data_IF_115955090628
#
_entry.id   IF_115955090628
#
_cell.length_a   1.000
_cell.length_b   1.000
_cell.length_c   1.000
_cell.angle_alpha   90.00
_cell.angle_beta   90.00
_cell.angle_gamma   90.00
#
_symmetry.space_group_name_H-M   'P 1'
#
loop_
_entity.id
_entity.type
_entity.pdbx_description
1 polymer ?
#
# COMPACT_ATOMS: atom_id res chain seq x y z
N UNK A 1 0.98 -9.77 16.04
CA UNK A 1 1.86 -9.63 15.09
C UNK A 1 2.08 -10.87 14.58
N UNK A 2 1.45 -10.89 13.49
CA UNK A 2 1.59 -12.29 12.46
C UNK A 2 2.40 -12.67 11.74
N UNK A 3 3.33 -13.55 12.40
CA UNK A 3 4.97 -13.63 12.07
C UNK A 3 4.71 -14.58 10.75
N UNK A 4 5.17 -14.00 9.77
CA UNK A 4 5.50 -14.97 8.54
C UNK A 4 6.60 -16.19 8.50
N UNK A 5 5.47 -17.24 8.40
CA UNK A 5 6.77 -18.88 8.82
C UNK A 5 6.41 -18.57 7.53
N UNK A 6 8.19 -18.16 6.80
CA UNK A 6 8.72 -18.93 5.61
C UNK A 6 9.77 -19.83 5.84
N UNK A 7 9.56 -21.09 6.31
CA UNK A 7 10.58 -22.56 6.35
C UNK A 7 11.80 -22.20 5.03
N UNK A 8 12.88 -22.02 5.63
CA UNK A 8 13.79 -22.20 4.71
C UNK A 8 14.06 -23.64 4.42
N UNK A 9 15.02 -24.13 3.14
CA UNK A 9 15.14 -25.48 3.44
C UNK A 9 14.54 -26.72 3.25
N UNK A 10 13.94 -27.14 2.01
CA UNK A 10 13.45 -28.23 1.75
C UNK A 10 12.13 -29.41 1.67
N UNK A 11 11.44 -28.86 1.20
CA UNK A 11 10.30 -30.27 0.73
C UNK A 11 9.61 -30.31 -0.28
N UNK A 12 10.31 -30.13 -1.34
CA UNK A 12 9.54 -30.18 -2.68
C UNK A 12 9.38 -32.15 -3.12
N UNK A 13 8.86 -32.98 -1.77
CA UNK A 13 8.66 -34.02 -2.12
C UNK A 13 7.26 -34.83 -1.21
N UNK A 14 6.66 -35.76 -1.74
CA UNK A 14 5.79 -35.65 -1.47
C UNK A 14 5.11 -36.63 -0.33
N UNK A 15 5.88 -36.60 1.15
CA UNK A 15 5.96 -36.50 2.15
C UNK A 15 5.47 -35.24 2.75
N UNK A 16 5.97 -33.89 2.00
CA UNK A 16 5.91 -32.71 2.60
C UNK A 16 4.21 -31.87 2.73
N UNK A 17 3.71 -32.73 1.26
CA UNK A 17 1.80 -32.43 1.05
C UNK A 17 1.37 -33.38 2.43
N UNK A 18 1.54 -34.69 2.19
CA UNK A 18 0.93 -35.21 3.07
C UNK A 18 0.78 -35.25 4.55
N UNK A 19 1.78 -34.26 5.10
CA UNK A 19 2.05 -33.68 6.45
C UNK A 19 1.52 -32.01 6.31
N UNK A 20 1.06 -31.95 5.25
CA UNK A 20 0.31 -30.39 5.28
C UNK A 20 1.46 -29.86 5.82
N UNK A 21 2.80 -29.73 5.23
CA UNK A 21 3.55 -28.57 5.23
C UNK A 21 3.91 -27.69 3.96
N UNK A 22 2.83 -28.43 2.76
CA UNK A 22 3.28 -27.33 1.54
C UNK A 22 2.19 -27.21 0.62
N UNK A 23 1.66 -26.86 0.21
CA UNK A 23 0.36 -26.25 -0.91
C UNK A 23 0.87 -26.31 -2.02
N UNK A 24 -0.14 -27.22 -2.77
CA UNK A 24 -0.40 -27.73 -4.53
C UNK A 24 -0.65 -26.30 -4.94
N UNK A 25 -0.18 -25.73 -6.00
CA UNK A 25 -0.75 -24.22 -6.51
C UNK A 25 -0.67 -24.62 -7.96
N UNK A 26 -2.02 -25.03 -7.85
CA UNK A 26 -2.78 -25.53 -9.55
C UNK A 26 -2.19 -25.07 -10.72
N UNK A 27 -1.83 -23.63 -10.73
CA UNK A 27 -0.97 -23.33 -11.78
C UNK A 27 0.26 -23.05 -12.35
N UNK A 28 0.86 -24.02 -11.24
CA UNK A 28 2.08 -24.04 -11.99
C UNK A 28 2.72 -25.68 -11.62
N UNK A 29 1.99 -26.14 -10.86
CA UNK A 29 1.97 -27.55 -10.66
C UNK A 29 1.28 -28.51 -11.13
N UNK A 30 0.08 -27.80 -11.86
CA UNK A 30 -0.74 -28.73 -12.61
C UNK A 30 -2.11 -29.91 -11.35
N UNK A 31 -1.83 -29.41 -10.68
CA UNK A 31 -2.23 -30.28 -9.39
C UNK A 31 -1.63 -31.71 -9.61
N UNK A 32 -0.94 -31.70 -9.60
CA UNK A 32 0.27 -33.13 -9.02
C UNK A 32 -0.10 -33.85 -7.91
N UNK A 33 0.03 -32.81 -7.01
CA UNK A 33 -0.32 -32.90 -5.62
C UNK A 33 -1.78 -32.51 -4.35
N UNK A 34 -2.69 -32.62 -5.65
CA UNK A 34 -3.42 -32.45 -5.04
C UNK A 34 -4.63 -33.41 -4.33
N UNK A 35 -3.76 -34.67 -4.26
CA UNK A 35 -4.46 -35.71 -3.60
C UNK A 35 -3.64 -35.78 -2.24
N UNK A 36 -2.43 -35.97 -2.49
CA UNK A 36 -1.53 -35.74 -1.22
C UNK A 36 -2.10 -34.69 -0.24
N UNK A 37 -2.22 -33.50 -0.94
CA UNK A 37 -3.17 -32.43 -0.14
C UNK A 37 -3.98 -32.40 0.31
N UNK A 38 -5.04 -33.15 -0.27
CA UNK A 38 -6.40 -33.95 0.32
C UNK A 38 -6.32 -34.52 1.58
N UNK A 39 -5.71 -35.36 1.19
CA UNK A 39 -5.04 -36.76 2.87
C UNK A 39 -4.24 -35.25 3.89
N UNK A 40 -4.13 -34.48 3.40
CA UNK A 40 -3.49 -33.89 4.74
C UNK A 40 -4.13 -32.78 5.45
N UNK A 41 -5.54 -31.90 4.59
CA UNK A 41 -6.71 -31.19 4.53
C UNK A 41 -7.45 -32.49 5.23
N UNK A 42 -7.63 -33.49 5.05
CA UNK A 42 -8.59 -34.55 5.70
C UNK A 42 -8.47 -34.71 7.25
N UNK A 43 -7.16 -34.97 7.04
CA UNK A 43 -6.26 -35.19 8.21
C UNK A 43 -5.91 -34.35 9.11
N UNK A 44 -6.67 -32.70 9.11
CA UNK A 44 -6.08 -31.91 9.82
C UNK A 44 -4.62 -31.56 10.49
N UNK A 45 -4.02 -31.75 9.54
CA UNK A 45 -2.50 -31.68 9.72
C UNK A 45 -1.34 -30.49 9.53
N UNK A 46 -0.55 -30.02 9.96
CA UNK A 46 0.06 -29.17 9.68
C UNK A 46 -0.79 -27.97 9.76
N UNK A 47 -0.36 -27.33 8.61
CA UNK A 47 -1.10 -25.75 8.00
C UNK A 47 -2.97 -26.29 8.40
N UNK A 48 -2.91 -27.17 8.27
CA UNK A 48 -4.68 -27.31 8.06
C UNK A 48 -5.05 -28.37 9.54
N UNK A 49 -4.37 -27.86 10.67
CA UNK A 49 -4.97 -28.09 11.98
C UNK A 49 -6.06 -26.92 12.34
N UNK A 50 -6.10 -26.12 11.35
CA UNK A 50 -7.18 -25.21 11.84
C UNK A 50 -7.69 -24.14 10.49
N UNK A 51 -8.18 -23.35 10.33
CA UNK A 51 -9.41 -22.34 9.52
C UNK A 51 -7.51 -22.05 8.72
N UNK A 52 -7.47 -22.17 7.71
CA UNK A 52 -6.63 -21.91 6.19
C UNK A 52 -6.87 -21.66 5.34
N UNK A 53 -6.83 -20.66 4.47
CA UNK A 53 -6.99 -20.16 3.56
C UNK A 53 -5.63 -20.05 2.38
N UNK A 54 -5.63 -20.57 1.10
CA UNK A 54 -4.72 -20.45 0.91
C UNK A 54 -4.72 -19.13 0.35
N UNK A 55 -3.24 -18.47 0.23
CA UNK A 55 -2.41 -17.07 -0.53
C UNK A 55 -3.33 -16.44 -1.01
N UNK A 56 -3.70 -17.78 -2.94
CA UNK A 56 -3.95 -17.47 -3.50
C UNK A 56 -5.55 -16.91 -3.47
N UNK A 57 -6.64 -18.15 -2.91
CA UNK A 57 -7.65 -17.99 -2.85
C UNK A 57 -8.51 -16.19 -1.98
N UNK A 58 -7.56 -15.60 -1.04
CA UNK A 58 -7.23 -14.68 -0.02
C UNK A 58 -7.09 -13.58 -1.34
N UNK A 59 -6.22 -13.73 -2.28
CA UNK A 59 -5.58 -12.60 -3.13
C UNK A 59 -6.82 -12.43 -4.21
N UNK A 60 -7.59 -13.68 -4.90
CA UNK A 60 -8.65 -13.11 -5.68
C UNK A 60 -9.52 -12.81 -4.61
N UNK A 61 -10.23 -13.04 -3.41
CA UNK A 61 -10.90 -12.11 -3.06
C UNK A 61 -11.04 -10.93 -2.51
N UNK A 62 -9.76 -10.41 -2.23
CA UNK A 62 -9.45 -8.96 -2.13
C UNK A 62 -8.72 -8.59 -3.11
N UNK A 63 -8.83 -9.52 -4.85
CA UNK A 63 -7.74 -8.44 -5.62
C UNK A 63 -8.91 -7.14 -6.15
N UNK A 64 -10.51 -7.07 -5.93
CA UNK A 64 -11.19 -6.28 -5.72
C UNK A 64 -11.46 -4.70 -4.83
N UNK A 65 -9.86 -4.75 -4.43
CA UNK A 65 -9.42 -3.30 -3.90
C UNK A 65 -10.73 -2.71 -3.01
N UNK A 66 -11.18 -3.69 -2.50
CA UNK A 66 -12.09 -3.01 -1.53
C UNK A 66 -11.68 -3.39 -0.03
N UNK A 67 -10.66 -3.19 0.36
CA UNK A 67 -9.88 -3.73 1.18
C UNK A 67 -8.08 -2.93 1.29
N UNK A 68 -7.59 -2.65 0.07
CA UNK A 68 -6.61 -1.99 -0.31
C UNK A 68 -7.59 -0.45 0.10
N UNK A 69 -6.63 -0.39 1.27
CA UNK A 69 -6.87 1.53 1.19
C UNK A 69 -6.15 1.92 0.17
N UNK A 70 -7.17 2.23 -1.06
CA UNK A 70 -6.79 2.73 -2.28
C UNK A 70 -5.91 3.85 -1.61
N UNK A 71 -4.27 4.07 -2.06
CA UNK A 71 -3.65 5.15 -1.69
C UNK A 71 -4.25 6.24 -2.98
N UNK A 72 -5.04 5.87 -3.07
CA UNK A 72 -6.42 7.23 -3.83
C UNK A 72 -7.29 7.87 -3.00
N UNK A 73 -6.62 7.39 -1.96
CA UNK A 73 -7.47 8.59 -0.57
C UNK A 73 -6.00 9.70 -0.88
N UNK A 74 -6.33 10.73 -1.04
CA UNK A 74 -5.66 11.95 0.20
C UNK A 74 -5.69 11.24 1.41
N UNK A 75 -5.05 11.45 1.93
CA UNK A 75 -5.01 11.12 3.61
C UNK A 75 -5.75 12.63 3.66
N UNK A 76 -7.32 12.00 4.36
CA UNK A 76 -8.58 13.20 4.40
C UNK A 76 -8.29 14.26 5.02
N UNK A 77 -7.52 15.51 3.97
CA UNK A 77 -7.68 16.99 3.84
C UNK A 77 -9.50 17.21 3.36
N UNK A 78 -9.58 17.56 4.28
CA UNK A 78 -11.28 18.46 4.63
C UNK A 78 -11.37 19.47 3.05
N UNK A 79 -12.03 19.33 1.98
CA UNK A 79 -11.68 19.67 1.11
C UNK A 79 -13.33 20.54 1.31
N UNK A 80 -12.61 21.74 2.08
CA UNK A 80 -13.88 23.09 2.34
C UNK A 80 -13.42 24.25 3.39
N UNK A 81 -12.59 25.37 2.78
CA UNK A 81 -12.78 26.14 3.30
C UNK A 81 -12.80 27.13 4.50
N UNK A 82 -11.30 26.37 4.93
CA UNK A 82 -11.26 26.98 6.84
C UNK A 82 -9.64 27.26 6.33
N UNK A 83 -10.08 28.97 6.05
CA UNK A 83 -9.42 30.15 5.88
C UNK A 83 -8.76 30.08 7.28
N UNK A 84 -7.90 29.68 7.80
CA UNK A 84 -7.21 30.14 9.16
C UNK A 84 -6.03 28.73 9.14
N UNK A 85 -5.59 28.72 8.01
CA UNK A 85 -3.87 28.23 8.47
C UNK A 85 -3.05 29.13 8.80
N UNK A 86 -2.74 29.13 10.17
CA UNK A 86 -1.60 30.24 10.40
C UNK A 86 -0.29 29.77 9.66
N UNK A 87 0.01 30.09 8.86
CA UNK A 87 1.17 30.66 7.41
C UNK A 87 2.23 30.69 8.05
N UNK A 88 3.83 29.83 7.66
CA UNK A 88 5.06 30.85 8.42
C UNK A 88 5.94 30.76 7.58
N UNK A 89 6.76 31.76 7.36
CA UNK A 89 7.88 31.50 6.69
C UNK A 89 9.25 30.89 6.75
N UNK A 90 8.75 30.23 8.14
CA UNK A 90 9.80 28.88 8.34
C UNK A 90 9.08 27.62 8.45
N UNK A 91 9.47 26.04 8.62
CA UNK A 91 10.66 26.03 7.37
C UNK A 91 10.14 26.86 6.14
N UNK A 92 11.01 26.97 5.18
CA UNK A 92 11.41 27.29 3.54
C UNK A 92 10.50 26.42 2.80
N UNK A 93 9.66 26.82 1.96
CA UNK A 93 9.05 25.61 1.65
C UNK A 93 9.18 25.89 0.16
N UNK A 94 9.06 24.64 -0.84
CA UNK A 94 9.23 24.72 -2.45
C UNK A 94 7.97 24.63 -2.96
N UNK A 95 7.52 24.43 -3.63
CA UNK A 95 6.34 23.97 -4.68
C UNK A 95 5.81 22.78 -4.85
N UNK A 96 6.58 21.71 -4.59
CA UNK A 96 6.80 20.29 -4.79
C UNK A 96 5.76 20.39 -3.12
N UNK A 97 6.16 21.27 -2.04
CA UNK A 97 5.66 20.48 -0.75
C UNK A 97 4.42 21.65 -0.12
N UNK A 98 4.17 22.29 -1.09
CA UNK A 98 2.87 23.81 -0.80
C UNK A 98 1.79 23.01 -1.44
N UNK A 99 0.48 22.96 -0.74
CA UNK A 99 -0.51 21.99 -1.34
C UNK A 99 -1.55 22.55 -2.07
N UNK A 100 -2.06 24.27 -1.85
CA UNK A 100 -2.82 25.11 -2.16
C UNK A 100 -2.22 26.48 -2.86
N UNK A 101 -3.13 26.95 -3.83
CA UNK A 101 -2.43 27.93 -4.62
C UNK A 101 -2.87 29.11 -3.69
N UNK A 102 -3.69 29.29 -2.93
CA UNK A 102 -3.50 30.34 -2.25
C UNK A 102 -2.53 30.44 -0.52
N UNK A 103 -1.95 28.98 -0.32
CA UNK A 103 -0.69 29.28 0.25
C UNK A 103 0.50 29.39 -0.56
N UNK A 104 0.90 29.52 -1.51
CA UNK A 104 1.95 29.86 -2.05
C UNK A 104 1.72 31.37 -2.59
N UNK A 105 0.52 32.02 -2.89
CA UNK A 105 0.16 33.12 -3.02
C UNK A 105 0.67 34.06 -1.60
N UNK A 106 1.02 33.07 -0.38
CA UNK A 106 0.72 33.76 0.80
C UNK A 106 2.19 33.65 1.13
N UNK A 107 2.77 32.88 0.91
CA UNK A 107 4.54 33.09 1.00
C UNK A 107 4.98 33.62 0.13
N UNK A 108 4.21 34.06 -1.34
CA UNK A 108 5.29 35.47 -2.14
C UNK A 108 4.95 36.88 -1.39
N UNK A 109 3.52 36.71 -0.66
CA UNK A 109 3.39 38.22 -0.38
C UNK A 109 3.67 38.52 0.73
N UNK A 110 4.28 37.33 2.14
CA UNK A 110 4.55 37.62 3.23
C UNK A 110 6.12 36.94 3.55
N UNK A 111 6.96 36.52 2.51
CA UNK A 111 8.52 35.74 3.39
C UNK A 111 9.55 36.64 1.72
N UNK A 112 10.66 36.57 2.56
CA UNK A 112 11.22 36.87 2.00
C UNK A 112 12.32 35.85 0.92
N UNK A 113 11.94 34.51 1.24
CA UNK A 113 12.21 33.96 0.33
C UNK A 113 11.07 33.43 -1.00
N UNK A 114 9.84 33.87 -0.50
CA UNK A 114 8.09 33.79 -1.31
C UNK A 114 8.92 33.79 -3.06
N UNK A 115 9.62 35.27 -3.28
CA UNK A 115 9.81 35.41 -4.58
C UNK A 115 11.06 34.42 -5.43
N UNK A 116 11.56 33.09 -4.46
CA UNK A 116 11.69 31.70 -5.47
C UNK A 116 10.84 30.88 -6.15
N UNK A 117 9.56 31.25 -5.65
CA UNK A 117 8.59 30.24 -5.98
C UNK A 117 7.83 30.61 -7.47
N UNK A 118 7.73 32.28 -7.76
CA UNK A 118 7.67 32.83 -8.65
C UNK A 118 8.86 32.59 -9.69
N UNK A 119 8.75 31.84 -10.78
CA UNK A 119 9.89 31.31 -11.78
C UNK A 119 10.11 32.66 -12.75
N UNK A 120 9.15 32.92 -13.06
CA UNK A 120 9.09 33.68 -14.33
C UNK A 120 8.76 35.35 -14.39
N UNK A 121 8.88 35.51 -12.82
CA UNK A 121 8.47 36.46 -12.41
C UNK A 121 6.87 37.60 -12.83
N UNK A 122 5.90 36.78 -12.92
CA UNK A 122 4.82 37.04 -13.64
C UNK A 122 3.87 37.45 -12.09
N UNK A 123 4.08 37.06 -10.80
CA UNK A 123 2.92 37.28 -9.64
C UNK A 123 2.39 35.91 -9.31
N UNK A 124 2.70 35.12 -10.04
CA UNK A 124 1.90 33.67 -9.95
C UNK A 124 3.12 32.44 -9.06
N UNK A 125 3.23 32.41 -7.72
CA UNK A 125 3.99 31.52 -7.89
C UNK A 125 3.34 29.77 -8.09
N UNK A 126 4.56 29.44 -7.94
CA UNK A 126 4.08 27.77 -8.30
C UNK A 126 3.28 27.50 -9.55
N UNK A 127 3.29 28.20 -11.22
CA UNK A 127 2.79 27.65 -11.68
C UNK A 127 1.94 26.62 -12.26
N UNK A 128 2.34 24.76 -11.71
CA UNK A 128 1.72 23.89 -11.65
C UNK A 128 0.82 23.46 -10.97
N UNK A 129 0.63 25.07 -9.68
CA UNK A 129 -0.60 24.45 -8.68
C UNK A 129 -1.59 25.79 -8.91
N UNK A 130 -1.21 26.53 -9.74
CA UNK A 130 -2.09 28.10 -9.88
C UNK A 130 -3.11 28.00 -10.51
#
# INVERSE_FOLDING_TARGET
MLGIAIAPTVATSRAGFERGLALDWPRYSHGAYARQQAKAQAAKVGLWAGAFQAPWDWRAEHANGTTRPSAKQPLGIMRNGQVAQSYSCQPRRTCPQISSCNEANWYLANCSWGGKLDRDKDGIPCESLC
#
